data_IF_583170370310
#
_entry.id   IF_583170370310
#
_cell.length_a   1.000
_cell.length_b   1.000
_cell.length_c   1.000
_cell.angle_alpha   90.00
_cell.angle_beta   90.00
_cell.angle_gamma   90.00
#
_symmetry.space_group_name_H-M   'P 1'
#
loop_
_entity.id
_entity.type
_entity.pdbx_description
1 polymer ?
#
# COMPACT_ATOMS: atom_id res chain seq x y z
N UNK A 1 -4.06 -14.39 17.97
CA UNK A 1 -5.09 -14.01 16.82
C UNK A 1 -3.89 -13.76 16.16
N UNK A 2 -4.02 -14.68 14.80
CA UNK A 2 -3.60 -14.26 13.62
C UNK A 2 -3.61 -12.99 12.88
N UNK A 3 -4.02 -12.38 13.43
CA UNK A 3 -4.05 -11.17 12.90
C UNK A 3 -3.03 -10.48 12.16
N UNK A 4 -3.04 -9.24 10.62
CA UNK A 4 -1.66 -9.14 10.15
C UNK A 4 -1.56 -7.30 10.44
N UNK A 5 -0.80 -7.08 11.44
CA UNK A 5 -0.95 -5.44 12.09
C UNK A 5 0.93 -5.06 11.65
N UNK A 6 0.67 -4.06 12.27
CA UNK A 6 2.11 -3.44 11.50
C UNK A 6 3.03 -3.60 13.16
N UNK A 7 4.44 -3.72 13.02
CA UNK A 7 5.52 -3.24 14.13
C UNK A 7 6.52 -2.83 13.71
N UNK A 8 7.13 -2.18 14.81
CA UNK A 8 8.31 -1.24 14.50
C UNK A 8 9.24 -2.18 15.79
N UNK A 9 10.48 -2.08 15.72
CA UNK A 9 11.62 -2.41 16.33
C UNK A 9 12.53 -1.21 16.02
N UNK A 10 13.96 -1.89 16.89
CA UNK A 10 15.60 -1.09 16.91
C UNK A 10 16.23 -2.09 15.58
N UNK A 11 16.86 -1.46 14.79
CA UNK A 11 17.74 -2.40 13.81
C UNK A 11 18.27 -3.60 14.30
N UNK A 12 18.45 -3.67 15.78
CA UNK A 12 19.34 -4.82 16.50
C UNK A 12 18.17 -6.01 16.75
N UNK A 13 16.60 -6.04 16.46
CA UNK A 13 15.73 -6.28 16.75
C UNK A 13 15.18 -6.00 18.24
N UNK A 14 15.42 -5.52 18.82
CA UNK A 14 14.87 -4.81 20.08
C UNK A 14 13.86 -3.95 20.41
N UNK A 15 13.47 -3.83 21.38
CA UNK A 15 11.89 -2.55 21.26
C UNK A 15 10.66 -2.69 20.28
N UNK A 16 10.47 -3.86 20.26
CA UNK A 16 9.19 -4.02 19.27
C UNK A 16 8.29 -3.69 19.64
N UNK A 17 7.26 -3.09 18.95
CA UNK A 17 6.29 -2.04 19.61
C UNK A 17 5.12 -2.30 18.22
N UNK A 18 3.93 -2.71 18.41
CA UNK A 18 2.52 -3.02 17.92
C UNK A 18 2.28 -1.38 17.28
N UNK A 19 2.17 -0.91 16.21
CA UNK A 19 1.12 0.01 15.57
C UNK A 19 -0.10 0.29 14.94
N UNK A 20 -0.25 -0.46 15.04
CA UNK A 20 -1.94 -1.02 14.28
C UNK A 20 -2.14 -2.08 15.09
N UNK A 21 -3.71 -2.53 15.53
CA UNK A 21 -4.44 -3.18 16.51
C UNK A 21 -5.78 -3.81 15.60
N UNK A 22 -6.36 -3.37 14.49
CA UNK A 22 -7.64 -2.99 14.33
C UNK A 22 -7.92 -4.43 13.21
N UNK A 23 -8.78 -5.11 14.13
CA UNK A 23 -9.38 -6.51 12.85
C UNK A 23 -9.04 -5.72 11.57
N UNK A 24 -8.09 -6.66 10.78
CA UNK A 24 -8.40 -6.57 9.23
C UNK A 24 -6.77 -6.66 8.83
N UNK A 25 -6.22 -6.42 7.76
CA UNK A 25 -5.15 -6.30 6.92
C UNK A 25 -4.26 -5.26 6.89
N UNK A 26 -3.06 -5.12 7.63
CA UNK A 26 -2.28 -4.06 7.65
C UNK A 26 -0.92 -4.82 6.89
N UNK A 27 -0.38 -3.91 5.86
CA UNK A 27 1.16 -4.74 5.72
C UNK A 27 1.35 -3.38 4.31
N UNK A 28 2.84 -3.86 3.60
CA UNK A 28 3.34 -2.66 2.97
C UNK A 28 3.79 -1.75 3.16
N UNK A 29 4.32 -1.48 4.48
CA UNK A 29 4.56 -0.17 5.21
C UNK A 29 6.27 0.32 4.85
N UNK A 30 5.70 1.64 4.51
CA UNK A 30 7.28 2.39 4.19
C UNK A 30 7.36 4.07 4.93
N UNK A 31 8.61 4.51 5.45
CA UNK A 31 8.80 5.31 6.06
C UNK A 31 9.03 6.45 4.88
N UNK A 32 8.44 7.81 5.06
CA UNK A 32 8.90 9.04 4.67
C UNK A 32 10.28 9.48 4.60
N UNK A 33 10.68 10.19 3.90
CA UNK A 33 12.14 10.76 3.60
C UNK A 33 12.82 11.00 4.99
N UNK A 34 12.23 11.69 5.65
CA UNK A 34 12.63 11.90 7.06
C UNK A 34 12.32 10.87 8.66
N UNK A 35 11.84 9.50 7.99
CA UNK A 35 11.50 8.80 9.10
C UNK A 35 10.39 8.77 10.28
N UNK A 36 9.62 10.50 9.87
CA UNK A 36 8.60 10.80 10.48
C UNK A 36 7.44 10.19 10.62
N UNK A 37 6.42 9.57 9.51
CA UNK A 37 5.71 9.35 9.20
C UNK A 37 5.55 7.88 8.39
N UNK A 38 4.93 6.83 8.21
CA UNK A 38 5.26 5.63 7.65
C UNK A 38 3.84 5.84 6.94
N UNK A 39 3.74 4.76 5.85
CA UNK A 39 2.86 5.22 4.77
C UNK A 39 2.26 3.58 4.61
N UNK A 40 1.23 2.43 4.72
CA UNK A 40 0.87 1.72 4.32
C UNK A 40 -0.31 1.14 3.91
N UNK A 41 -0.93 -0.17 3.06
CA UNK A 41 -2.15 -0.48 2.75
C UNK A 41 -2.77 -1.02 4.03
N UNK A 42 -4.30 -0.92 4.13
CA UNK A 42 -4.65 -1.43 4.78
C UNK A 42 -6.23 -1.99 4.12
N UNK A 43 -6.97 -3.22 4.55
CA UNK A 43 -8.55 -3.14 4.91
C UNK A 43 -8.79 -3.58 6.11
N UNK A 44 -10.16 -3.09 6.44
CA UNK A 44 -10.78 -2.81 7.55
C UNK A 44 -12.13 -3.56 7.30
N UNK A 45 -12.44 -4.70 7.58
CA UNK A 45 -13.90 -5.12 7.75
C UNK A 45 -14.88 -4.30 8.45
N UNK A 46 -15.65 -3.76 7.86
CA UNK A 46 -16.95 -2.81 8.95
C UNK A 46 -17.79 -3.31 9.38
N UNK A 47 -18.54 -4.54 8.98
CA UNK A 47 -19.47 -5.09 9.31
C UNK A 47 -19.45 -6.78 9.89
N UNK A 48 -20.64 -6.92 10.57
CA UNK A 48 -19.87 -8.53 11.45
C UNK A 48 -19.83 -9.51 10.13
N UNK A 49 -20.55 -9.69 9.15
CA UNK A 49 -20.13 -10.37 8.25
C UNK A 49 -19.05 -10.44 7.28
N UNK A 50 -18.05 -9.48 7.23
CA UNK A 50 -16.72 -9.46 6.78
C UNK A 50 -15.77 -9.79 7.43
N UNK A 51 -16.18 -9.30 8.55
CA UNK A 51 -14.97 -9.87 10.37
C UNK A 51 -15.53 -11.03 10.61
N UNK A 52 -16.32 -12.01 10.31
CA UNK A 52 -16.20 -13.47 10.09
C UNK A 52 -15.74 -14.26 8.95
N UNK A 53 -16.33 -13.38 7.84
CA UNK A 53 -15.20 -14.01 6.65
C UNK A 53 -13.66 -13.96 6.31
N UNK A 54 -13.08 -12.72 6.88
CA UNK A 54 -11.85 -12.21 7.31
C UNK A 54 -11.14 -13.04 8.49
N UNK A 55 -12.18 -13.06 9.42
CA UNK A 55 -11.09 -14.39 10.43
C UNK A 55 -11.33 -15.75 10.14
N UNK A 56 -12.34 -16.26 9.04
CA UNK A 56 -12.66 -17.81 8.43
C UNK A 56 -11.17 -17.95 7.73
N UNK A 57 -10.62 -16.76 6.73
CA UNK A 57 -9.90 -16.82 6.15
C UNK A 57 -8.41 -17.10 6.63
N UNK A 58 -8.11 -16.40 7.14
CA UNK A 58 -6.95 -16.11 8.20
C UNK A 58 -6.83 -16.88 9.40
N UNK A 59 -7.74 -18.04 9.52
CA UNK A 59 -7.66 -19.34 10.20
C UNK A 59 -7.28 -20.53 9.10
N UNK A 60 -7.55 -20.22 7.82
CA UNK A 60 -6.50 -21.17 6.76
C UNK A 60 -5.11 -20.70 5.87
N UNK A 61 -4.78 -19.68 6.96
CA UNK A 61 -3.79 -18.50 6.58
C UNK A 61 -3.73 -17.32 5.37
N UNK A 62 -4.82 -17.43 5.03
CA UNK A 62 -5.42 -17.18 3.57
C UNK A 62 -5.75 -16.06 3.44
N UNK A 63 -6.01 -14.64 3.03
CA UNK A 63 -6.08 -13.52 2.61
C UNK A 63 -7.40 -13.88 1.00
N UNK A 64 -8.26 -12.79 1.21
CA UNK A 64 -9.41 -12.44 -0.05
C UNK A 64 -8.05 -11.72 -1.50
N UNK A 65 -8.19 -11.49 -2.50
CA UNK A 65 -7.78 -10.01 -2.77
C UNK A 65 -9.03 -9.06 -2.23
N UNK A 66 -8.24 -7.95 -2.18
CA UNK A 66 -9.18 -7.03 -1.67
C UNK A 66 -9.37 -5.51 -2.10
N UNK A 67 -10.24 -4.64 -1.95
CA UNK A 67 -10.25 -2.95 -1.97
C UNK A 67 -8.97 -2.87 -0.93
N UNK A 68 -7.84 -2.78 -0.94
CA UNK A 68 -6.56 -2.07 -0.15
C UNK A 68 -6.88 -1.03 -0.59
N UNK A 69 -6.87 0.02 1.01
CA UNK A 69 -6.86 1.59 0.73
C UNK A 69 -5.40 2.05 1.88
N UNK A 70 -4.66 3.17 1.15
CA UNK A 70 -3.56 3.95 1.62
C UNK A 70 -4.07 4.63 2.69
N UNK A 71 -2.68 4.19 3.87
CA UNK A 71 -2.94 5.31 4.91
C UNK A 71 -2.07 5.78 5.44
N UNK A 72 -1.85 6.55 5.93
CA UNK A 72 -0.94 7.15 7.02
C UNK A 72 -0.77 7.50 8.66
N UNK A 73 0.38 7.46 9.29
CA UNK A 73 0.99 7.85 10.70
C UNK A 73 1.86 8.25 10.43
N UNK A 74 2.02 9.13 12.25
CA UNK A 74 3.15 9.31 12.23
C UNK A 74 4.04 7.90 12.92
N UNK A 75 5.19 7.50 13.30
CA UNK A 75 6.32 7.17 13.32
C UNK A 75 6.04 6.14 14.41
N UNK A 76 5.31 6.87 15.63
CA UNK A 76 4.95 6.19 17.08
C UNK A 76 3.83 5.48 16.92
N UNK A 77 3.06 5.33 15.92
CA UNK A 77 1.59 5.22 15.73
C UNK A 77 0.11 5.93 15.80
N UNK A 78 0.57 7.30 16.15
CA UNK A 78 -0.73 8.10 16.25
C UNK A 78 -0.71 9.01 14.78
N UNK A 79 -2.34 9.62 15.06
CA UNK A 79 -2.04 9.82 13.83
C UNK A 79 -2.76 9.76 12.60
N UNK A 80 -3.41 8.31 13.11
CA UNK A 80 -3.67 7.37 11.68
C UNK A 80 -5.09 8.00 10.62
N UNK A 81 -4.61 8.28 9.62
CA UNK A 81 -5.25 8.81 8.50
C UNK A 81 -5.49 7.96 7.30
N UNK A 82 -6.88 7.73 6.95
CA UNK A 82 -6.79 6.96 5.69
C UNK A 82 -6.66 8.08 4.40
N UNK A 83 -5.93 7.48 3.25
CA UNK A 83 -4.97 8.52 2.43
C UNK A 83 -6.40 8.32 1.34
N UNK A 84 -6.50 6.98 0.31
CA UNK A 84 -7.27 6.83 -0.06
C UNK A 84 -8.69 6.29 0.49
N UNK A 85 -9.75 6.71 -0.17
CA UNK A 85 -11.31 6.19 -0.38
C UNK A 85 -12.15 5.96 -1.46
N UNK A 86 -11.95 4.51 -2.31
CA UNK A 86 -12.06 3.93 -3.41
C UNK A 86 -12.74 2.41 -3.40
N UNK A 87 -12.88 1.78 -4.40
CA UNK A 87 -13.03 0.43 -4.39
C UNK A 87 -11.92 -0.49 -5.11
N UNK A 88 -11.01 0.55 -4.89
CA UNK A 88 -9.46 -0.14 -6.11
C UNK A 88 -8.56 -0.54 -4.85
N UNK A 89 -8.11 -1.95 -5.63
CA UNK A 89 -6.69 -2.46 -4.70
C UNK A 89 -5.57 -1.44 -5.14
N UNK A 90 -5.10 -0.58 -4.04
CA UNK A 90 -4.57 0.56 -4.05
C UNK A 90 -2.96 -0.42 -3.03
N UNK A 91 -1.61 -0.52 -3.36
CA UNK A 91 -0.53 -0.95 -3.24
C UNK A 91 0.61 -0.50 -3.70
N UNK A 92 1.68 -0.70 -2.72
CA UNK A 92 3.17 -0.71 -2.86
C UNK A 92 3.23 1.00 -2.78
N UNK A 93 2.53 1.32 -1.61
CA UNK A 93 3.25 3.01 -1.16
C UNK A 93 4.59 3.02 -0.95
N UNK A 94 4.86 4.28 -1.59
CA UNK A 94 6.13 5.19 -1.28
C UNK A 94 6.19 6.19 -1.68
N UNK A 95 6.70 6.99 -0.32
CA UNK A 95 6.90 8.49 -0.24
C UNK A 95 7.43 9.37 -1.66
N UNK A 96 7.27 10.57 -1.75
CA UNK A 96 8.22 11.20 -2.86
C UNK A 96 9.27 11.75 -1.95
N UNK A 97 10.51 11.93 -2.36
CA UNK A 97 11.69 12.28 -1.38
C UNK A 97 11.24 14.05 -1.36
N UNK A 98 11.27 14.29 -0.20
CA UNK A 98 11.13 15.87 0.41
C UNK A 98 10.05 16.80 0.19
N UNK A 99 8.68 15.33 -0.18
CA UNK A 99 7.31 15.72 -0.34
C UNK A 99 6.06 15.29 0.45
N UNK A 100 4.85 15.72 1.47
CA UNK A 100 4.34 15.12 1.59
C UNK A 100 2.77 14.42 0.61
N UNK A 101 3.68 13.88 -0.68
CA UNK A 101 3.29 13.24 -1.70
C UNK A 101 3.40 11.61 -1.89
N UNK A 102 2.89 10.91 -2.27
CA UNK A 102 2.85 9.25 -2.01
C UNK A 102 2.43 8.61 -3.72
N UNK A 103 3.25 7.98 -4.13
CA UNK A 103 3.53 7.54 -4.80
C UNK A 103 3.04 5.92 -5.14
N UNK A 104 2.11 5.77 -5.82
CA UNK A 104 1.28 3.72 -5.32
C UNK A 104 0.70 3.33 -6.74
N UNK A 105 0.50 2.20 -6.62
CA UNK A 105 0.13 1.33 -7.87
C UNK A 105 -1.78 1.40 -7.50
N UNK A 106 -2.49 1.49 -8.42
CA UNK A 106 -3.76 1.16 -8.67
C UNK A 106 -4.55 0.62 -9.53
N UNK A 107 -5.98 0.32 -9.88
CA UNK A 107 -6.55 -0.46 -10.86
C UNK A 107 -7.54 0.54 -10.33
N UNK A 108 -7.64 1.35 -9.80
CA UNK A 108 -8.83 1.92 -9.99
C UNK A 108 -9.55 2.83 -11.09
N UNK A 109 -8.75 3.27 -12.33
CA UNK A 109 -9.20 3.20 -13.65
C UNK A 109 -9.55 1.93 -14.75
N UNK A 110 -9.55 1.35 -14.23
CA UNK A 110 -10.35 -0.06 -14.61
C UNK A 110 -11.58 -0.67 -14.22
N UNK A 111 -12.27 -0.40 -14.50
CA UNK A 111 -13.97 -1.47 -13.89
C UNK A 111 -13.59 -2.94 -13.38
N UNK A 112 -12.64 -4.03 -14.91
CA UNK A 112 -12.29 -5.18 -14.89
C UNK A 112 -11.23 -5.06 -13.77
N UNK A 113 -10.84 -4.35 -12.98
CA UNK A 113 -9.71 -4.33 -12.00
C UNK A 113 -8.15 -4.87 -12.15
N UNK A 114 -8.04 -5.74 -13.88
CA UNK A 114 -6.90 -6.45 -13.88
C UNK A 114 -5.66 -5.55 -14.00
N UNK A 115 -5.92 -3.99 -14.64
CA UNK A 115 -4.87 -3.18 -15.41
C UNK A 115 -3.83 -2.15 -14.02
N UNK A 116 -3.05 -2.10 -13.49
CA UNK A 116 -2.52 -1.31 -12.82
C UNK A 116 -1.58 -0.50 -13.51
N UNK A 117 -2.02 0.77 -12.81
CA UNK A 117 -0.87 1.93 -13.20
C UNK A 117 -0.28 2.71 -11.85
N UNK A 118 0.48 3.64 -12.13
CA UNK A 118 1.32 3.94 -11.10
C UNK A 118 0.48 5.42 -10.69
N UNK A 119 -0.17 6.04 -9.33
CA UNK A 119 -0.52 6.79 -9.12
C UNK A 119 0.18 8.13 -8.08
N UNK A 120 -0.15 8.87 -8.04
CA UNK A 120 0.23 9.91 -7.18
C UNK A 120 -0.43 10.93 -6.45
N UNK A 121 -1.13 10.81 -4.77
CA UNK A 121 -1.92 11.36 -4.20
C UNK A 121 -1.43 12.55 -2.64
N UNK A 122 -1.47 13.46 -2.84
CA UNK A 122 -0.71 14.00 -1.64
C UNK A 122 -1.31 13.36 -0.64
N UNK A 123 -0.76 13.25 0.86
CA UNK A 123 -0.98 12.64 1.99
C UNK A 123 -1.94 12.82 3.08
N UNK A 124 -2.62 14.20 2.25
CA UNK A 124 -4.01 15.03 2.65
C UNK A 124 -5.07 13.90 2.45
N UNK A 125 -4.80 13.11 0.99
CA UNK A 125 -5.96 12.27 0.31
C UNK A 125 -6.21 13.49 -0.86
N UNK A 126 -5.49 14.34 -1.31
CA UNK A 126 -5.85 15.00 -2.53
C UNK A 126 -5.30 15.13 -3.60
N UNK A 127 -5.40 15.76 -4.65
CA UNK A 127 -4.50 15.78 -5.69
C UNK A 127 -4.25 14.42 -6.44
N UNK A 128 -5.34 13.98 -6.85
CA UNK A 128 -4.71 12.32 -6.97
C UNK A 128 -4.40 12.66 -8.61
N UNK A 129 -4.03 12.19 -9.12
CA UNK A 129 -2.67 12.12 -10.78
C UNK A 129 -2.50 10.62 -10.84
N UNK A 130 -2.95 10.20 -12.06
CA UNK A 130 -2.13 9.03 -12.51
C UNK A 130 -0.62 9.42 -13.25
N UNK A 131 -0.41 8.33 -13.28
CA UNK A 131 1.26 8.61 -13.73
C UNK A 131 1.71 7.97 -14.96
N UNK A 132 1.29 6.58 -15.07
CA UNK A 132 1.44 6.14 -16.03
C UNK A 132 -0.15 5.93 -16.84
N UNK A 133 0.22 4.85 -17.96
CA UNK A 133 -0.94 4.89 -19.04
C UNK A 133 -0.71 3.79 -19.84
N UNK A 134 -0.20 2.49 -19.02
CA UNK A 134 -0.08 1.08 -20.11
C UNK A 134 -1.34 0.15 -19.65
N UNK A 135 -1.53 -0.55 -20.46
CA UNK A 135 -2.79 -1.77 -20.58
C UNK A 135 -1.88 -2.71 -20.23
N UNK A 136 -1.91 -3.05 -18.98
CA UNK A 136 -1.34 -3.74 -18.27
C UNK A 136 -0.59 -4.00 -16.71
N UNK A 137 0.58 -3.86 -16.40
CA UNK A 137 0.47 -3.95 -14.96
C UNK A 137 1.50 -3.04 -14.90
N UNK A 138 1.69 -1.78 -13.81
CA UNK A 138 2.68 -0.97 -13.22
C UNK A 138 2.50 -0.91 -12.31
N UNK A 139 3.83 -1.65 -11.24
CA UNK A 139 3.28 -1.68 -9.70
C UNK A 139 4.78 -1.30 -8.95
N UNK A 140 4.71 -1.50 -7.88
CA UNK A 140 6.13 -1.48 -6.53
C UNK A 140 6.78 -0.10 -6.85
N UNK A 141 6.21 0.98 -6.77
CA UNK A 141 7.16 2.72 -6.78
C UNK A 141 8.33 2.22 -6.02
N UNK A 142 9.56 3.25 -6.18
CA UNK A 142 10.73 3.34 -5.10
C UNK A 142 11.18 4.26 -5.59
N UNK A 143 11.42 5.66 -5.38
CA UNK A 143 12.45 6.54 -5.72
C UNK A 143 13.95 6.54 -5.29
N UNK A 144 14.64 6.56 -6.46
CA UNK A 144 16.05 6.85 -5.47
C UNK A 144 16.22 7.61 -4.77
N UNK A 145 17.40 7.82 -3.75
CA UNK A 145 17.24 8.27 -2.59
C UNK A 145 17.24 9.95 -2.59
N UNK A 146 18.01 10.42 -4.15
CA UNK A 146 18.36 11.64 -4.70
C UNK A 146 17.07 12.39 -5.16
N UNK A 147 15.83 11.34 -5.45
CA UNK A 147 14.70 11.62 -6.23
C UNK A 147 15.01 11.73 -7.46
N UNK A 148 15.90 11.43 -8.18
CA UNK A 148 16.09 11.48 -9.62
C UNK A 148 15.36 10.71 -10.30
N UNK A 149 15.65 9.59 -10.17
CA UNK A 149 14.81 8.12 -10.47
C UNK A 149 14.04 7.58 -9.76
N UNK A 150 12.89 6.85 -11.03
CA UNK A 150 11.63 5.82 -10.14
C UNK A 150 12.01 4.69 -10.74
N UNK A 151 11.56 4.04 -10.17
CA UNK A 151 12.22 2.43 -10.53
C UNK A 151 10.77 1.95 -9.94
N UNK A 152 9.98 0.73 -11.19
CA UNK A 152 8.75 0.41 -10.57
C UNK A 152 8.71 -0.87 -11.94
N UNK A 153 8.32 -2.28 -11.12
CA UNK A 153 7.59 -3.43 -11.90
C UNK A 153 6.57 -3.20 -12.91
N UNK A 154 7.41 -3.52 -14.12
CA UNK A 154 6.33 -3.92 -15.01
C UNK A 154 6.23 -4.66 -16.18
N UNK A 155 4.73 -5.54 -16.69
CA UNK A 155 4.73 -6.57 -17.84
C UNK A 155 4.99 -6.25 -18.98
N UNK A 156 5.32 -4.62 -19.65
CA UNK A 156 5.70 -4.11 -20.84
C UNK A 156 6.52 -5.14 -21.47
N UNK A 157 6.11 -5.56 -22.62
CA UNK A 157 7.51 -5.82 -23.50
C UNK A 157 7.54 -7.63 -22.79
N UNK A 158 6.79 -8.48 -21.98
CA UNK A 158 6.53 -9.69 -21.74
C UNK A 158 6.98 -10.30 -22.88
N UNK A 159 7.40 -11.81 -22.60
CA UNK A 159 7.86 -12.11 -23.55
C UNK A 159 6.63 -13.82 -23.52
N UNK A 160 6.31 -13.42 -22.19
CA UNK A 160 5.53 -14.89 -21.60
C UNK A 160 4.43 -14.03 -21.32
N UNK A 161 3.26 -14.57 -20.44
CA UNK A 161 2.02 -14.37 -20.15
C UNK A 161 2.41 -14.00 -18.89
N UNK A 162 2.52 -13.22 -17.85
CA UNK A 162 2.78 -13.26 -16.51
C UNK A 162 3.99 -12.66 -16.10
N UNK A 163 4.88 -12.71 -17.34
CA UNK A 163 6.21 -12.34 -16.68
C UNK A 163 6.55 -10.99 -16.60
N UNK A 164 6.97 -10.54 -15.55
CA UNK A 164 6.88 -8.78 -14.95
C UNK A 164 8.37 -8.33 -14.71
N UNK A 165 8.63 -7.14 -15.36
CA UNK A 165 10.57 -6.99 -14.80
C UNK A 165 10.42 -5.65 -14.43
N UNK A 166 11.54 -5.29 -14.26
CA UNK A 166 12.21 -4.16 -13.09
C UNK A 166 12.82 -3.21 -13.99
#
# INVERSE_FOLDING_TARGET
>A
SGDLDLWTMNSDGSGKQQLTKRVGYDGGAFYNHNGSKIVWRAYYPETDQEINEYEFLLADNSIRPMALQLWTMNINGTNKKQVTNNHAANFGPSFFPKKDRIIFSSNMHDEKGRDFDLYAIDASGENIERITYFDGFDGFPMFSPDGKYLVFASNRNQKKRGDTNI
#
